data_IF_615893169279
#
_entry.id   IF_615893169279
#
_cell.length_a   1.000
_cell.length_b   1.000
_cell.length_c   1.000
_cell.angle_alpha   90.00
_cell.angle_beta   90.00
_cell.angle_gamma   90.00
#
_symmetry.space_group_name_H-M   'P 1'
#
loop_
_entity.id
_entity.type
_entity.pdbx_description
1 polymer ?
#
# COMPACT_ATOMS: atom_id res chain seq x y z
N UNK A 1 -4.11 6.90 -12.03
CA UNK A 1 -2.96 7.23 -11.70
C UNK A 1 -1.82 7.59 -12.31
N UNK A 2 -1.01 7.56 -13.34
CA UNK A 2 -0.25 7.72 -13.90
C UNK A 2 -0.31 9.16 -14.89
N UNK A 3 -1.13 9.52 -15.50
CA UNK A 3 -1.51 10.91 -16.15
C UNK A 3 -2.41 11.47 -15.04
N UNK A 4 -2.26 11.41 -13.77
CA UNK A 4 -2.71 12.64 -12.92
C UNK A 4 -2.23 13.87 -12.63
N UNK A 5 -2.81 14.97 -12.35
CA UNK A 5 -2.11 15.95 -12.39
C UNK A 5 -0.71 16.07 -10.97
N UNK A 6 -1.74 15.23 -10.03
CA UNK A 6 -0.71 15.77 -9.10
C UNK A 6 0.24 14.85 -9.26
N UNK A 7 0.57 13.77 -9.70
CA UNK A 7 2.12 13.13 -10.05
C UNK A 7 3.02 13.90 -11.31
N UNK A 8 2.28 14.07 -11.85
CA UNK A 8 2.76 14.61 -13.29
C UNK A 8 3.36 16.20 -12.71
N UNK A 9 3.04 16.58 -11.93
CA UNK A 9 3.56 18.46 -11.04
C UNK A 9 4.73 18.07 -10.88
N UNK A 10 4.85 16.32 -10.19
CA UNK A 10 6.54 16.20 -10.00
C UNK A 10 7.42 16.24 -10.52
N UNK A 11 7.00 15.98 -12.53
CA UNK A 11 8.72 15.82 -13.18
C UNK A 11 8.59 17.34 -13.77
N UNK A 12 8.06 18.30 -13.52
CA UNK A 12 8.98 19.86 -13.12
C UNK A 12 9.71 20.17 -12.38
N UNK A 13 9.41 19.28 -11.54
CA UNK A 13 10.87 19.51 -10.08
C UNK A 13 11.78 18.83 -10.28
N UNK A 14 11.97 17.57 -11.56
CA UNK A 14 13.29 16.83 -11.54
C UNK A 14 14.15 17.14 -11.92
N UNK A 15 14.38 18.46 -12.66
CA UNK A 15 15.42 18.80 -12.90
C UNK A 15 16.51 19.58 -11.54
N UNK A 16 15.15 20.24 -10.53
CA UNK A 16 15.99 20.99 -9.42
C UNK A 16 16.39 19.64 -8.65
N UNK A 17 15.84 18.68 -8.47
CA UNK A 17 16.12 17.56 -7.48
C UNK A 17 17.37 16.54 -7.79
N UNK A 18 17.81 17.17 -8.99
CA UNK A 18 18.95 16.52 -9.79
C UNK A 18 20.03 17.63 -9.66
N UNK A 19 19.81 18.50 -9.33
CA UNK A 19 20.71 19.77 -9.19
C UNK A 19 21.15 20.39 -7.59
N UNK A 20 19.91 20.33 -7.04
CA UNK A 20 20.06 20.60 -6.01
C UNK A 20 19.67 19.56 -4.82
N UNK A 21 19.03 18.10 -5.27
CA UNK A 21 18.61 17.26 -4.36
C UNK A 21 17.64 17.40 -3.87
N UNK A 22 17.02 16.01 -3.09
CA UNK A 22 15.44 16.09 -2.48
C UNK A 22 14.72 15.60 -3.35
N UNK A 23 13.21 15.41 -3.01
CA UNK A 23 11.88 14.53 -4.13
C UNK A 23 11.32 14.99 -4.88
N UNK A 24 11.55 15.20 -5.86
CA UNK A 24 10.39 16.12 -7.17
C UNK A 24 8.92 16.26 -6.42
N UNK A 25 8.51 15.31 -6.02
CA UNK A 25 7.15 15.05 -5.36
C UNK A 25 6.62 16.31 -4.54
N UNK A 26 7.96 16.04 -3.47
CA UNK A 26 8.05 16.71 -1.90
C UNK A 26 8.44 18.40 -2.44
N UNK A 27 8.53 18.96 -3.31
CA UNK A 27 9.27 20.17 -3.91
C UNK A 27 8.19 20.81 -4.84
N UNK A 28 7.12 19.93 -5.55
CA UNK A 28 5.61 20.49 -5.69
C UNK A 28 4.65 20.81 -5.16
N UNK A 29 4.79 19.74 -4.05
CA UNK A 29 3.75 19.81 -3.25
C UNK A 29 4.05 19.96 -1.51
N UNK A 30 5.13 20.05 -1.43
CA UNK A 30 5.82 21.15 -0.11
C UNK A 30 5.32 19.98 1.12
N UNK A 31 5.39 18.73 0.71
CA UNK A 31 5.01 17.49 1.96
C UNK A 31 5.52 16.21 1.04
N UNK A 32 5.14 15.23 1.85
CA UNK A 32 5.79 13.63 1.26
C UNK A 32 4.51 13.22 0.74
N UNK A 33 4.96 11.89 -0.18
CA UNK A 33 3.73 11.79 -1.20
C UNK A 33 2.57 11.16 0.02
N UNK A 34 3.32 10.25 0.91
CA UNK A 34 2.15 9.78 1.75
C UNK A 34 1.32 10.70 2.57
N UNK A 35 1.95 11.73 3.16
CA UNK A 35 1.48 12.92 3.72
C UNK A 35 0.54 13.38 2.79
N UNK A 36 0.58 13.99 1.20
CA UNK A 36 -0.45 14.25 0.48
C UNK A 36 -1.32 13.30 -0.01
N UNK A 37 -1.11 11.81 0.34
CA UNK A 37 -2.31 11.22 0.34
C UNK A 37 -3.37 11.12 1.38
N UNK A 38 -3.11 11.54 2.74
CA UNK A 38 -4.03 12.22 3.51
C UNK A 38 -5.11 13.42 3.79
N UNK A 39 -4.27 14.13 2.40
CA UNK A 39 -5.05 15.44 2.50
C UNK A 39 -6.01 15.28 0.90
N UNK A 40 -5.61 14.69 -0.12
CA UNK A 40 -6.64 14.67 -1.18
C UNK A 40 -7.19 13.36 -1.71
N UNK A 41 -8.01 13.43 -1.19
CA UNK A 41 -9.19 11.54 -1.02
C UNK A 41 -9.52 11.50 -2.19
N UNK A 42 -9.73 12.67 -3.12
CA UNK A 42 -9.50 12.18 -4.96
C UNK A 42 -8.56 11.42 -5.17
N UNK A 43 -7.09 11.87 -5.23
CA UNK A 43 -5.72 10.71 -5.59
C UNK A 43 -5.42 9.96 -4.62
N UNK A 44 -5.91 9.94 -3.27
CA UNK A 44 -5.79 8.28 -2.51
C UNK A 44 -6.84 7.65 -3.16
N UNK A 45 -7.96 7.59 -3.10
CA UNK A 45 -8.55 6.47 -3.56
C UNK A 45 -7.97 5.95 -5.27
N UNK A 46 -7.84 6.78 -6.19
CA UNK A 46 -6.90 6.80 -7.50
C UNK A 46 -5.65 5.90 -7.78
N UNK A 47 -4.87 6.56 -6.38
CA UNK A 47 -3.77 5.75 -6.19
C UNK A 47 -3.89 4.12 -5.64
N UNK A 48 -4.70 4.28 -4.70
CA UNK A 48 -5.20 2.53 -4.06
C UNK A 48 -5.43 1.74 -5.04
N UNK A 49 -6.63 2.45 -5.66
CA UNK A 49 -7.02 1.67 -6.91
C UNK A 49 -6.16 0.90 -8.21
N UNK A 50 -5.29 2.12 -8.69
CA UNK A 50 -4.20 1.81 -9.67
C UNK A 50 -2.95 0.44 -8.59
N UNK A 51 -2.93 0.91 -7.37
CA UNK A 51 -1.62 0.04 -6.82
C UNK A 51 -2.45 -1.00 -6.67
N UNK A 52 -3.92 -1.56 -6.33
CA UNK A 52 -4.37 -3.08 -5.97
C UNK A 52 -4.77 -3.98 -7.45
N UNK A 53 -4.80 -2.95 -8.65
CA UNK A 53 -5.06 -3.23 -9.90
C UNK A 53 -3.75 -4.35 -10.18
N UNK A 54 -2.67 -3.29 -10.01
CA UNK A 54 -0.87 -4.08 -10.50
C UNK A 54 -1.45 -5.25 -9.40
N UNK A 55 -1.28 -4.96 -7.84
CA UNK A 55 -0.70 -6.09 -6.93
C UNK A 55 -1.51 -6.80 -7.30
N UNK A 56 -2.72 -7.04 -7.89
CA UNK A 56 -3.59 -8.47 -8.53
C UNK A 56 -3.26 -9.63 -9.12
N UNK A 57 -2.34 -8.38 -10.44
CA UNK A 57 -1.77 -9.19 -11.50
C UNK A 57 -0.27 -9.62 -10.89
N UNK A 58 0.10 -9.09 -10.15
CA UNK A 58 2.22 -9.86 -9.41
C UNK A 58 1.78 -10.84 -8.20
N UNK A 59 0.93 -10.82 -7.83
CA UNK A 59 0.85 -11.75 -6.73
C UNK A 59 0.25 -12.89 -7.09
N UNK A 60 -0.70 -12.64 -8.13
CA UNK A 60 -1.12 -13.97 -8.70
C UNK A 60 0.03 -14.53 -9.26
N UNK A 61 0.79 -13.92 -10.31
CA UNK A 61 2.10 -14.51 -10.83
C UNK A 61 2.78 -15.56 -9.63
N UNK A 62 2.89 -14.70 -8.54
CA UNK A 62 4.23 -15.05 -7.56
C UNK A 62 3.59 -16.07 -7.05
N UNK A 63 2.42 -16.47 -6.94
CA UNK A 63 1.25 -17.46 -6.28
C UNK A 63 2.02 -18.77 -7.08
N UNK A 64 2.01 -18.53 -8.79
CA UNK A 64 2.00 -19.93 -9.57
C UNK A 64 3.33 -20.65 -9.70
N UNK A 65 4.16 -19.55 -8.89
CA UNK A 65 6.17 -20.52 -8.45
C UNK A 65 6.18 -20.63 -7.18
N UNK A 66 5.97 -19.32 -6.19
CA UNK A 66 6.28 -19.06 -4.93
C UNK A 66 5.83 -20.79 -3.68
N UNK A 67 6.10 -20.98 -3.42
CA UNK A 67 5.47 -22.07 -2.06
C UNK A 67 5.73 -21.70 -0.99
N UNK A 68 6.63 -20.84 -0.70
CA UNK A 68 7.25 -20.12 0.74
C UNK A 68 5.66 -19.49 2.22
N UNK A 69 4.28 -19.74 0.92
CA UNK A 69 3.55 -19.80 2.22
C UNK A 69 3.08 -21.04 2.64
N UNK A 70 3.49 -22.20 1.78
CA UNK A 70 3.15 -23.46 2.73
C UNK A 70 3.59 -23.73 3.79
N UNK A 71 2.25 -23.76 4.68
CA UNK A 71 2.24 -24.94 6.61
C UNK A 71 1.85 -23.05 7.18
N UNK A 72 2.24 -21.99 6.56
CA UNK A 72 2.18 -20.64 7.59
C UNK A 72 0.74 -20.82 8.11
N UNK A 73 0.74 -20.30 9.40
CA UNK A 73 -0.38 -20.23 10.06
C UNK A 73 -0.79 -19.03 10.62
N UNK A 74 -0.05 -17.71 10.41
CA UNK A 74 -0.22 -16.28 10.38
C UNK A 74 1.00 -15.71 9.61
N UNK A 75 0.47 -14.58 8.30
CA UNK A 75 0.65 -13.78 7.81
C UNK A 75 0.43 -12.54 8.10
N UNK A 76 2.01 -11.27 8.56
CA UNK A 76 1.54 -9.85 8.58
C UNK A 76 2.29 -9.30 7.62
N UNK A 77 1.17 -8.46 6.68
CA UNK A 77 1.50 -7.91 5.33
C UNK A 77 1.90 -6.05 6.02
N UNK A 78 2.76 -5.86 5.88
CA UNK A 78 3.41 -4.64 6.20
C UNK A 78 2.99 -3.65 5.25
N UNK A 79 2.67 -2.67 5.57
CA UNK A 79 2.60 -1.60 4.49
C UNK A 79 1.40 -2.63 3.19
N UNK A 80 0.55 -3.35 3.75
CA UNK A 80 -0.22 -3.77 2.64
C UNK A 80 -1.42 -3.12 1.97
N UNK A 81 -1.68 -1.88 2.01
CA UNK A 81 -2.60 -1.00 1.61
C UNK A 81 -3.88 -1.34 1.98
N UNK A 82 -4.51 -1.40 0.82
CA UNK A 82 -5.66 -2.15 0.94
C UNK A 82 -6.50 -3.69 1.53
N UNK A 83 -5.20 -4.29 1.57
CA UNK A 83 -4.95 -5.87 1.89
C UNK A 83 -5.02 -6.58 0.74
N UNK A 84 -5.28 -6.35 -0.47
CA UNK A 84 -5.73 -6.92 -1.88
C UNK A 84 -4.71 -8.19 -1.40
N UNK A 85 -3.12 -8.01 -1.27
CA UNK A 85 -2.72 -9.12 -1.04
C UNK A 85 -2.68 -9.93 -0.86
N UNK A 86 -3.30 -9.70 0.87
CA UNK A 86 -3.42 -10.94 1.75
C UNK A 86 -4.42 -11.42 1.59
N UNK A 87 -5.64 -10.76 0.79
CA UNK A 87 -6.65 -11.53 0.14
C UNK A 87 -6.74 -12.51 -0.73
N UNK A 88 -5.84 -11.89 -1.93
CA UNK A 88 -5.05 -13.04 -2.99
C UNK A 88 -4.93 -14.48 -1.78
N UNK A 89 -3.52 -14.26 -0.83
CA UNK A 89 -3.15 -15.13 -0.55
C UNK A 89 -3.80 -15.60 0.31
N UNK A 90 -4.87 -15.11 1.02
CA UNK A 90 -5.55 -16.27 1.87
C UNK A 90 -6.74 -16.97 1.39
N UNK A 91 -6.93 -16.66 -0.63
CA UNK A 91 -8.07 -17.57 -1.35
C UNK A 91 -7.85 -18.61 -1.57
N UNK A 92 -5.94 -18.47 -1.60
CA UNK A 92 -5.30 -19.87 -1.92
C UNK A 92 -5.11 -20.95 -0.96
N UNK A 93 -4.65 -20.32 0.46
CA UNK A 93 -4.39 -20.53 1.52
C UNK A 93 -4.97 -20.42 2.31
N UNK A 94 -6.18 -20.87 3.03
CA UNK A 94 -7.55 -20.72 3.55
C UNK A 94 -7.27 -20.39 5.05
N UNK A 95 -6.21 -21.51 5.70
CA UNK A 95 -5.81 -22.20 6.75
C UNK A 95 -5.36 -20.58 7.47
N UNK A 96 -4.32 -20.09 6.32
CA UNK A 96 -3.48 -18.77 7.11
C UNK A 96 -4.01 -17.73 7.80
N UNK A 97 -3.86 -17.09 8.66
CA UNK A 97 -4.36 -16.07 9.50
C UNK A 97 -3.78 -14.68 8.68
N UNK A 98 -4.63 -14.10 7.95
CA UNK A 98 -4.12 -12.29 7.57
C UNK A 98 -4.16 -11.59 8.58
N UNK A 99 -2.90 -10.49 8.43
CA UNK A 99 -3.05 -9.03 9.10
C UNK A 99 -2.85 -8.23 8.54
N UNK A 100 -3.58 -7.86 7.63
CA UNK A 100 -3.79 -6.33 7.16
C UNK A 100 -2.83 -5.43 7.85
N UNK A 101 -1.18 -4.50 7.76
CA UNK A 101 -1.02 -3.51 8.58
C UNK A 101 -0.41 -2.33 7.87
N UNK A 102 -1.33 -1.11 7.99
CA UNK A 102 -1.04 0.23 7.43
C UNK A 102 -1.11 1.28 8.39
N UNK A 103 -1.10 2.38 7.44
CA UNK A 103 -1.51 3.85 8.09
C UNK A 103 -2.88 4.01 8.27
N UNK A 104 -3.70 4.79 9.39
CA UNK A 104 -4.82 4.98 9.73
C UNK A 104 -5.81 5.00 8.27
N UNK A 105 -5.08 6.23 7.55
CA UNK A 105 -6.06 6.68 6.70
C UNK A 105 -6.00 6.03 5.36
N UNK A 106 -5.01 5.06 5.28
CA UNK A 106 -4.94 3.64 4.05
C UNK A 106 -6.03 2.82 4.12
N UNK A 107 -6.38 2.44 5.83
CA UNK A 107 -6.96 1.41 6.05
C UNK A 107 -8.71 1.85 6.70
N UNK A 108 -9.03 3.04 6.39
CA UNK A 108 -10.12 3.89 6.28
C UNK A 108 -11.00 3.46 5.57
N UNK A 109 -10.28 3.02 4.22
CA UNK A 109 -11.10 3.12 2.79
C UNK A 109 -10.90 1.49 2.24
N UNK A 110 -9.95 0.67 3.09
CA UNK A 110 -10.16 -1.01 3.09
C UNK A 110 -11.47 -1.36 2.83
N UNK A 111 -11.26 -2.30 1.75
CA UNK A 111 -12.39 -3.38 2.04
C UNK A 111 -11.96 -4.68 3.30
N UNK A 112 -13.14 -5.08 3.95
CA UNK A 112 -13.40 -5.88 4.81
C UNK A 112 -13.11 -7.41 3.96
N UNK A 113 -11.97 -8.41 4.16
CA UNK A 113 -11.52 -9.36 3.49
C UNK A 113 -12.13 -10.81 4.83
N UNK A 114 -12.81 -11.68 4.48
CA UNK A 114 -12.65 -13.03 5.45
C UNK A 114 -11.51 -13.13 5.88
N UNK A 115 -11.11 -13.77 6.77
CA UNK A 115 -10.20 -14.17 7.39
C UNK A 115 -8.80 -13.23 7.77
N UNK A 116 -9.02 -11.76 7.04
CA UNK A 116 -8.03 -10.58 7.14
C UNK A 116 -8.25 -10.04 8.70
N UNK A 117 -7.50 -9.54 9.46
CA UNK A 117 -7.35 -8.70 10.54
C UNK A 117 -6.49 -7.56 10.34
N UNK A 118 -7.86 -6.10 10.66
CA UNK A 118 -7.25 -5.27 9.87
C UNK A 118 -6.06 -4.65 11.69
N UNK A 119 -4.90 -4.18 11.26
CA UNK A 119 -4.32 -3.19 12.31
C UNK A 119 -3.56 -2.04 11.66
N UNK A 120 -3.59 -1.08 12.55
CA UNK A 120 -3.55 0.35 12.40
C UNK A 120 -1.71 0.60 13.29
N UNK A 121 -1.11 1.51 12.49
CA UNK A 121 0.29 2.31 13.24
C UNK A 121 -0.44 3.51 13.78
N UNK A 122 -0.75 3.28 15.21
CA UNK A 122 -0.63 4.48 16.18
C UNK A 122 0.67 4.64 17.13
N UNK A 123 1.32 5.57 16.61
CA UNK A 123 2.27 6.50 17.34
C UNK A 123 2.97 5.28 18.65
N UNK A 124 2.20 4.98 18.90
CA UNK A 124 2.52 4.12 20.20
C UNK A 124 2.80 2.53 19.83
N UNK A 125 4.30 2.31 19.84
CA UNK A 125 4.94 1.01 19.80
C UNK A 125 3.90 -0.65 19.56
N UNK A 126 3.99 -1.57 18.56
CA UNK A 126 4.07 -2.53 18.08
C UNK A 126 4.42 -3.25 19.76
N UNK A 127 3.75 -3.54 20.17
CA UNK A 127 3.70 -4.59 21.37
C UNK A 127 2.58 -6.15 20.62
N UNK A 128 3.55 -6.73 20.58
CA UNK A 128 2.82 -8.32 20.30
C UNK A 128 3.23 -9.03 22.08
N UNK A 129 1.97 -9.23 22.28
CA UNK A 129 2.09 -10.13 23.49
C UNK A 129 0.99 -11.31 23.56
#
# INVERSE_FOLDING_TARGET
MHHDEVLMKSWFHLNDAILEGGFPFSRAHGMTAFEYLETDQRFNRLFNEGISSYTTLVVKKILDVYRGFDGLNVLVDVGGGTGVTLSIIASKYPHIKGINYDLPHVLANSPSYSGIKVCSLNHKRVSIS
#
